data_IF_940979722207
#
_entry.id   IF_940979722207
#
_cell.length_a   1.000
_cell.length_b   1.000
_cell.length_c   1.000
_cell.angle_alpha   90.00
_cell.angle_beta   90.00
_cell.angle_gamma   90.00
#
_symmetry.space_group_name_H-M   'P 1'
#
loop_
_entity.id
_entity.type
_entity.pdbx_description
1 polymer ?
#
# COMPACT_ATOMS: atom_id res chain seq x y z
N UNK A 1 17.78 -11.64 13.00
CA UNK A 1 17.83 -10.40 11.85
C UNK A 1 16.26 -10.28 11.84
N UNK A 2 15.90 -8.53 12.22
CA UNK A 2 14.30 -8.07 12.36
C UNK A 2 14.52 -8.01 11.11
N UNK A 3 13.62 -8.26 10.50
CA UNK A 3 12.96 -8.34 9.38
C UNK A 3 12.25 -7.18 9.19
N UNK A 4 12.76 -6.06 8.20
CA UNK A 4 11.66 -4.94 7.43
C UNK A 4 10.78 -5.42 6.76
N UNK A 5 9.36 -6.06 6.60
CA UNK A 5 8.43 -6.00 5.72
C UNK A 5 7.21 -6.73 6.21
N UNK A 6 6.25 -6.04 5.82
CA UNK A 6 4.73 -6.77 5.55
C UNK A 6 4.50 -8.07 5.49
N UNK A 7 4.89 -9.19 6.11
CA UNK A 7 4.50 -10.38 6.35
C UNK A 7 2.72 -10.29 5.93
N UNK A 8 2.12 -10.34 4.86
CA UNK A 8 0.58 -11.13 4.56
C UNK A 8 0.75 -12.05 5.02
N UNK A 9 0.29 -12.96 5.78
CA UNK A 9 -0.44 -14.47 5.90
C UNK A 9 -1.66 -14.30 5.77
N UNK A 10 -2.64 -15.18 5.09
CA UNK A 10 -3.95 -15.06 4.93
C UNK A 10 -4.64 -13.58 4.87
N UNK A 11 -3.83 -12.49 4.02
CA UNK A 11 -5.07 -11.10 3.82
C UNK A 11 -4.52 -10.52 5.31
N UNK A 12 -4.04 -10.89 6.02
CA UNK A 12 -3.70 -9.96 7.29
C UNK A 12 -2.17 -9.06 7.48
N UNK A 13 -1.93 -7.94 7.30
CA UNK A 13 -1.23 -7.42 7.55
C UNK A 13 0.00 -7.69 8.86
N UNK A 14 0.74 -8.66 9.30
CA UNK A 14 1.84 -8.82 10.26
C UNK A 14 2.51 -8.13 10.95
N UNK A 15 3.69 -7.39 9.66
CA UNK A 15 4.33 -6.71 10.29
C UNK A 15 3.98 -4.82 10.61
N UNK A 16 4.86 -4.38 12.10
CA UNK A 16 4.55 -2.98 12.21
C UNK A 16 5.07 -2.42 11.23
N UNK A 17 4.03 -0.88 11.07
CA UNK A 17 4.56 -0.15 10.18
C UNK A 17 5.58 0.98 10.62
N UNK A 18 6.56 1.13 10.20
CA UNK A 18 8.04 1.45 10.37
C UNK A 18 8.01 2.81 10.99
N UNK A 19 6.87 3.82 10.78
CA UNK A 19 6.24 5.04 11.06
C UNK A 19 5.66 5.50 12.23
N UNK A 20 5.97 5.80 13.17
CA UNK A 20 5.03 6.10 14.63
C UNK A 20 4.32 7.38 14.94
N UNK A 21 3.27 7.20 14.91
CA UNK A 21 2.30 8.69 14.71
C UNK A 21 2.66 9.72 15.89
N UNK A 22 3.24 9.24 17.10
CA UNK A 22 3.39 10.54 18.02
C UNK A 22 4.53 11.09 17.68
N UNK A 23 5.39 10.36 16.38
CA UNK A 23 6.76 10.55 16.66
C UNK A 23 6.63 11.82 14.85
N UNK A 24 7.25 13.32 14.87
CA UNK A 24 7.58 13.83 13.82
C UNK A 24 7.99 13.42 12.52
N UNK A 25 7.62 13.56 11.71
CA UNK A 25 7.96 12.77 9.85
C UNK A 25 9.39 13.02 9.99
N UNK A 26 9.65 14.38 10.38
CA UNK A 26 11.24 14.31 9.96
C UNK A 26 11.85 13.66 10.49
N UNK A 27 11.30 13.22 12.27
CA UNK A 27 12.39 12.53 12.94
C UNK A 27 12.82 11.15 12.63
N UNK A 28 11.58 10.99 11.33
CA UNK A 28 11.63 9.40 11.31
C UNK A 28 11.72 9.58 9.49
N UNK A 29 12.64 10.63 8.87
CA UNK A 29 12.68 10.71 7.62
C UNK A 29 13.61 9.41 6.56
N UNK A 30 14.35 8.77 7.47
CA UNK A 30 15.35 7.62 6.97
C UNK A 30 14.07 6.45 6.63
N UNK A 31 13.46 6.16 7.23
CA UNK A 31 12.29 5.60 6.58
C UNK A 31 11.19 5.55 5.81
N UNK A 32 11.35 6.97 5.32
CA UNK A 32 10.18 7.59 4.15
C UNK A 32 11.42 7.03 3.05
N UNK A 33 10.87 6.40 1.91
CA UNK A 33 10.95 5.50 0.62
C UNK A 33 10.39 5.47 -0.18
N UNK A 34 10.70 5.12 -1.70
CA UNK A 34 9.96 5.22 -2.55
C UNK A 34 8.73 3.47 -1.81
N UNK A 35 9.38 2.24 -1.43
CA UNK A 35 8.52 1.36 -1.10
C UNK A 35 8.54 0.85 0.66
N UNK A 36 7.75 2.30 1.49
CA UNK A 36 8.04 2.39 2.99
C UNK A 36 7.13 1.11 3.64
N UNK A 37 6.34 0.40 2.58
CA UNK A 37 5.61 -1.25 2.87
C UNK A 37 5.24 -2.01 2.06
N UNK A 38 5.46 -2.91 1.56
CA UNK A 38 5.43 -3.52 0.13
C UNK A 38 4.99 -5.17 0.66
N UNK A 39 3.79 -5.65 0.05
CA UNK A 39 3.22 -7.13 -0.21
C UNK A 39 2.93 -7.67 -1.17
N UNK A 40 3.60 -8.69 -1.88
CA UNK A 40 3.35 -9.35 -3.07
C UNK A 40 2.63 -10.42 -2.83
N UNK A 41 1.02 -10.65 -3.23
CA UNK A 41 0.92 -12.39 -2.87
C UNK A 41 0.01 -12.91 -4.46
N UNK A 42 0.11 -14.23 -4.72
CA UNK A 42 -0.58 -15.11 -5.38
C UNK A 42 -2.36 -15.84 -5.27
N UNK A 43 -3.10 -15.29 -5.79
CA UNK A 43 -4.22 -16.00 -5.76
C UNK A 43 -5.17 -16.02 -6.92
N UNK A 44 -5.19 -17.34 -7.07
CA UNK A 44 -5.63 -18.22 -8.04
C UNK A 44 -5.41 -17.70 -9.60
N UNK A 45 -3.65 -17.86 -9.71
CA UNK A 45 -2.55 -17.60 -10.50
C UNK A 45 -2.78 -16.47 -10.95
N UNK A 46 -3.33 -15.08 -10.39
CA UNK A 46 -2.86 -13.64 -10.33
C UNK A 46 -1.49 -13.67 -9.46
N UNK A 47 -1.15 -12.60 -9.44
CA UNK A 47 0.10 -11.55 -8.83
C UNK A 47 -0.77 -10.78 -8.44
N UNK A 48 -0.76 -9.81 -6.98
CA UNK A 48 -1.32 -8.99 -6.32
C UNK A 48 -0.08 -7.99 -6.00
N UNK A 49 -0.27 -6.63 -5.75
CA UNK A 49 0.68 -6.30 -4.59
C UNK A 49 0.01 -4.59 -4.05
N UNK A 50 0.00 -4.81 -2.64
CA UNK A 50 -0.63 -4.15 -2.22
C UNK A 50 1.36 -2.90 -1.83
N UNK A 51 1.25 -1.64 -2.17
CA UNK A 51 2.27 -0.78 -1.86
C UNK A 51 1.91 0.14 -1.28
N UNK A 52 2.74 0.89 0.03
CA UNK A 52 2.93 1.94 0.61
C UNK A 52 4.42 2.66 0.03
N UNK A 53 3.45 3.54 -0.63
CA UNK A 53 5.13 4.72 -1.31
C UNK A 53 5.38 5.92 -0.36
N UNK A 54 6.33 6.37 -0.48
CA UNK A 54 6.35 7.62 -0.02
C UNK A 54 6.74 8.43 -1.65
N UNK A 55 6.22 9.82 -1.96
CA UNK A 55 6.05 10.42 -3.34
C UNK A 55 6.76 11.97 -2.41
N UNK A 56 7.86 12.27 -3.02
CA UNK A 56 8.22 13.35 -1.95
C UNK A 56 9.57 13.64 -2.31
N UNK A 57 10.42 15.00 -2.00
CA UNK A 57 11.77 14.78 -1.29
C UNK A 57 11.66 15.35 0.21
N UNK A 58 12.81 14.65 0.48
CA UNK A 58 13.02 14.14 2.25
C UNK A 58 13.43 15.85 2.24
N UNK A 59 14.01 16.85 2.04
CA UNK A 59 14.40 18.15 2.31
C UNK A 59 12.82 19.10 2.58
N UNK A 60 11.75 19.19 1.77
CA UNK A 60 10.83 19.97 2.17
C UNK A 60 9.55 18.66 2.31
N UNK A 61 9.67 18.22 3.33
CA UNK A 61 8.69 16.94 3.64
C UNK A 61 7.15 17.63 3.98
N UNK A 62 7.03 18.86 4.42
CA UNK A 62 6.03 19.51 4.54
C UNK A 62 5.31 20.15 3.34
N UNK A 63 6.08 19.90 1.77
CA UNK A 63 5.02 20.28 1.01
C UNK A 63 4.06 19.41 0.65
N UNK A 64 2.53 20.39 0.54
CA UNK A 64 1.51 19.95 -0.16
C UNK A 64 1.22 18.93 -0.65
N UNK A 65 2.16 18.87 -1.80
CA UNK A 65 2.23 17.98 -2.91
C UNK A 65 2.52 16.41 -2.54
N UNK A 66 3.62 16.20 -1.26
CA UNK A 66 4.19 15.25 -0.78
C UNK A 66 3.41 14.80 -0.16
N UNK A 67 3.49 13.43 0.06
CA UNK A 67 3.01 12.45 1.10
C UNK A 67 2.91 10.88 0.62
N UNK A 68 2.22 9.97 0.83
CA UNK A 68 2.18 8.93 1.04
C UNK A 68 1.44 8.32 -0.60
N UNK A 69 1.30 6.95 -0.80
CA UNK A 69 0.83 6.58 -2.44
C UNK A 69 0.09 5.02 -1.48
N UNK A 70 -1.05 5.03 -1.38
CA UNK A 70 -1.00 3.47 -0.84
C UNK A 70 -1.90 3.34 -2.45
N UNK A 71 -1.17 1.86 -2.74
CA UNK A 71 -1.44 1.73 -4.20
C UNK A 71 -2.19 0.08 -4.15
N UNK A 72 -2.69 -0.65 -4.75
CA UNK A 72 -3.33 -2.18 -5.33
C UNK A 72 -2.72 -2.13 -6.53
N UNK A 73 -2.03 -3.07 -6.92
CA UNK A 73 -1.84 -3.43 -8.40
C UNK A 73 -2.41 -5.23 -8.36
N UNK A 74 -2.69 -5.36 -9.77
CA UNK A 74 -3.00 -6.78 -10.29
C UNK A 74 -1.76 -6.89 -11.61
N UNK A 75 -1.10 -7.62 -11.50
CA UNK A 75 -0.10 -8.45 -12.69
C UNK A 75 -0.69 -9.60 -12.83
N UNK A 76 -2.25 -9.57 -13.51
CA UNK A 76 -3.18 -10.84 -14.50
C UNK A 76 -1.66 -11.07 -15.43
N UNK A 77 -2.57 -12.08 -16.01
CA UNK A 77 -1.85 -12.84 -17.21
C UNK A 77 -1.63 -11.69 -18.25
N UNK A 78 -2.73 -11.29 -18.39
CA UNK A 78 -3.07 -10.10 -19.97
C UNK A 78 -2.11 -9.03 -20.00
N UNK A 79 -2.53 -7.95 -18.61
CA UNK A 79 -1.80 -6.82 -18.41
C UNK A 79 -1.58 -6.04 -16.74
N UNK A 80 -0.94 -5.07 -16.96
CA UNK A 80 -1.23 -4.73 -15.22
C UNK A 80 -1.96 -3.35 -15.01
N UNK A 81 -3.01 -3.65 -13.86
CA UNK A 81 -3.85 -3.36 -13.54
C UNK A 81 -3.42 -2.36 -12.22
N UNK A 82 -4.15 -0.89 -11.77
CA UNK A 82 -3.97 -0.42 -10.43
C UNK A 82 -5.58 -0.50 -10.16
N UNK A 83 -5.74 -1.15 -9.18
CA UNK A 83 -6.97 -1.26 -9.08
C UNK A 83 -7.59 -0.42 -7.33
N UNK A 84 -6.75 0.29 -6.74
CA UNK A 84 -7.08 0.95 -5.55
C UNK A 84 -5.48 1.94 -5.92
N UNK A 85 -6.00 3.26 -5.85
CA UNK A 85 -4.47 4.61 -5.43
C UNK A 85 -5.32 5.52 -4.87
N UNK A 86 -4.65 5.41 -3.21
CA UNK A 86 -5.49 6.79 -2.76
C UNK A 86 -3.60 7.51 -2.37
N UNK A 87 -3.97 8.89 -2.05
CA UNK A 87 -2.83 9.77 -1.75
C UNK A 87 -2.92 10.47 -0.50
N UNK A 88 -2.73 10.17 0.71
CA UNK A 88 -2.42 10.48 1.60
C UNK A 88 -1.41 11.76 1.81
N UNK A 89 -1.47 12.67 2.72
CA UNK A 89 -0.47 13.74 3.26
C UNK A 89 0.20 13.13 4.39
N UNK A 90 0.88 14.34 4.82
CA UNK A 90 2.09 13.80 6.15
C UNK A 90 1.06 13.34 7.10
N UNK A 91 -0.10 12.94 7.23
CA UNK A 91 -1.59 12.63 8.01
C UNK A 91 -1.18 11.31 8.25
N UNK A 92 -0.23 10.88 9.76
CA UNK A 92 -0.20 9.56 9.34
C UNK A 92 -1.09 8.35 10.57
N UNK A 93 -2.32 9.04 10.72
CA UNK A 93 -3.39 8.38 11.37
C UNK A 93 -3.89 8.51 9.99
N UNK A 94 -4.63 9.41 9.53
CA UNK A 94 -5.46 8.99 8.31
C UNK A 94 -4.70 7.88 7.07
N UNK A 95 -2.98 7.80 7.23
CA UNK A 95 -2.30 6.91 6.38
C UNK A 95 -2.57 5.69 6.94
N UNK A 96 -3.01 5.27 8.06
CA UNK A 96 -3.48 4.01 8.63
C UNK A 96 -4.68 3.51 8.34
N UNK A 97 -5.73 4.44 8.28
CA UNK A 97 -6.90 3.93 7.80
C UNK A 97 -6.91 3.78 6.47
N UNK A 98 -6.64 4.63 5.77
CA UNK A 98 -6.66 3.83 3.98
C UNK A 98 -5.63 2.58 4.03
N UNK A 99 -4.45 2.09 4.95
CA UNK A 99 -3.95 1.22 4.90
C UNK A 99 -5.02 0.22 5.31
N UNK A 100 -5.75 0.10 6.52
CA UNK A 100 -6.99 -0.62 7.14
C UNK A 100 -7.58 -0.77 5.84
N UNK A 101 -8.30 -0.50 5.09
CA UNK A 101 -9.47 0.09 4.00
C UNK A 101 -8.70 -0.78 2.72
N UNK A 102 -7.52 -0.73 2.65
CA UNK A 102 -6.64 -1.15 1.17
C UNK A 102 -6.76 -2.85 1.51
N UNK A 103 -6.03 -3.27 3.15
CA UNK A 103 -5.99 -4.60 3.34
C UNK A 103 -7.61 -5.13 3.21
N UNK A 104 -8.79 -4.41 3.91
CA UNK A 104 -9.85 -4.79 3.77
C UNK A 104 -10.48 -5.36 2.32
N UNK A 105 -10.10 -4.60 1.44
CA UNK A 105 -10.02 -4.95 -0.06
C UNK A 105 -9.81 -6.59 -0.29
N UNK A 106 -8.39 -5.95 0.03
CA UNK A 106 -7.91 -7.31 -0.44
C UNK A 106 -8.44 -8.19 0.25
N UNK A 107 -8.77 -8.45 1.12
CA UNK A 107 -9.76 -9.78 2.43
C UNK A 107 -10.95 -9.44 1.14
N UNK A 108 -11.38 -8.99 1.00
CA UNK A 108 -12.93 -8.93 -0.07
C UNK A 108 -12.40 -10.37 -1.29
N UNK A 109 -11.62 -10.26 -1.61
CA UNK A 109 -10.64 -10.66 -2.75
C UNK A 109 -10.92 -12.34 -2.74
N UNK A 110 -10.86 -12.60 -1.72
CA UNK A 110 -11.70 -14.19 -0.89
C UNK A 110 -12.73 -14.38 -1.51
N UNK A 111 -13.89 -13.31 -1.11
CA UNK A 111 -15.42 -13.91 -1.55
C UNK A 111 -15.25 -13.19 -3.57
N UNK A 112 -14.63 -13.10 -4.16
CA UNK A 112 -14.97 -12.93 -5.44
C UNK A 112 -14.74 -13.69 -6.18
N UNK A 113 -15.38 -14.37 -7.64
CA UNK A 113 -15.05 -14.34 -8.53
C UNK A 113 -13.82 -14.08 -9.70
N UNK A 114 -13.38 -14.99 -10.43
CA UNK A 114 -12.13 -14.95 -11.30
C UNK A 114 -12.62 -13.84 -12.34
N UNK A 115 -14.05 -13.80 -12.70
CA UNK A 115 -14.57 -12.84 -13.65
C UNK A 115 -15.16 -11.43 -12.61
N UNK A 116 -15.21 -11.52 -11.40
CA UNK A 116 -15.42 -10.14 -10.60
C UNK A 116 -14.04 -9.65 -10.34
N UNK A 117 -12.52 -10.22 -10.16
CA UNK A 117 -11.45 -9.90 -10.09
C UNK A 117 -11.25 -9.29 -11.14
N UNK A 118 -11.31 -9.83 -12.68
CA UNK A 118 -11.24 -9.43 -13.66
C UNK A 118 -11.69 -8.25 -14.30
N UNK A 119 -13.08 -7.93 -13.95
CA UNK A 119 -13.80 -6.57 -14.25
C UNK A 119 -13.20 -5.42 -13.04
N UNK A 120 -12.54 -5.41 -12.09
CA UNK A 120 -11.83 -4.78 -11.04
C UNK A 120 -11.75 -3.32 -11.69
N UNK A 121 -11.96 -2.27 -11.92
CA UNK A 121 -11.42 -0.95 -12.39
C UNK A 121 -9.77 -0.86 -12.82
N UNK A 122 -9.61 -0.07 -13.47
CA UNK A 122 -8.20 0.18 -13.77
C UNK A 122 -8.09 1.80 -13.40
N UNK A 123 -7.49 2.31 -12.19
CA UNK A 123 -7.58 3.26 -11.74
C UNK A 123 -5.92 4.29 -12.21
N UNK A 124 -5.31 3.58 -12.75
CA UNK A 124 -3.99 4.37 -13.72
C UNK A 124 -4.16 6.05 -13.78
N UNK A 125 -5.51 6.25 -13.89
CA UNK A 125 -5.23 7.62 -14.47
C UNK A 125 -5.27 8.77 -13.02
#
# INVERSE_FOLDING_TARGET
MKYFGIEIFDGKIYSDFPLEEDLPLEEQWFFLSQDVGNVEFHFRGMIFGLDISWFGHFEDIYNPEYGFRVDIAEWGRNEFKMIYRVFVRTDLRALKQVMQEAVDLIQSFREKSIEELDAMPDVRQ
#
